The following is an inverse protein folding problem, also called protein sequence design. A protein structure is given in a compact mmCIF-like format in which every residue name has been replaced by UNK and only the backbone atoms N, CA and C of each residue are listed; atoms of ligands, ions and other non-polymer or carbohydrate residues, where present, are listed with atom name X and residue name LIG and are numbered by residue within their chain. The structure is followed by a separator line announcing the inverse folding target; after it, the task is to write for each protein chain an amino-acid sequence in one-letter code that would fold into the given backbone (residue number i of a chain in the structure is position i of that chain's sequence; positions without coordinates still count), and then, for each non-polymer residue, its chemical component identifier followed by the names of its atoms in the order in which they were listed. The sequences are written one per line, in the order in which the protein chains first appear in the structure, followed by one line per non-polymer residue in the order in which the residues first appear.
data_IF_703152113944
#
_entry.id   IF_703152113944
#
_cell.length_a   1.000
_cell.length_b   1.000
_cell.length_c   1.000
_cell.angle_alpha   90.00
_cell.angle_beta   90.00
_cell.angle_gamma   90.00
#
_symmetry.space_group_name_H-M   'P 1'
#
loop_
_entity.id
_entity.type
_entity.pdbx_description
1 polymer ?
#
# COMPACT_ATOMS: atom_id res chain seq x y z
N UNK A 1 9.53 -22.12 4.11
CA UNK A 1 10.48 -20.92 3.31
C UNK A 1 9.73 -19.60 2.95
N UNK A 2 10.17 -18.43 2.83
CA UNK A 2 9.44 -17.50 2.24
C UNK A 2 9.68 -17.13 0.94
N UNK A 3 8.85 -17.59 0.26
CA UNK A 3 9.07 -17.03 -1.51
C UNK A 3 8.89 -16.45 -2.03
N UNK A 4 7.74 -15.46 -1.76
CA UNK A 4 7.36 -14.01 -2.72
C UNK A 4 6.89 -13.25 -1.19
N UNK A 5 6.93 -11.78 -1.65
CA UNK A 5 5.79 -10.68 -1.28
C UNK A 5 4.27 -10.78 -2.05
N UNK A 6 3.70 -11.23 -1.52
CA UNK A 6 2.36 -10.90 -2.03
C UNK A 6 1.77 -9.65 -2.15
N UNK A 7 1.28 -8.79 -0.82
CA UNK A 7 0.75 -7.74 -0.50
C UNK A 7 1.63 -7.17 0.59
N UNK A 8 1.64 -5.58 0.43
CA UNK A 8 2.14 -4.92 1.50
C UNK A 8 1.05 -3.06 1.97
N UNK A 9 1.22 -3.83 3.07
CA UNK A 9 0.39 -2.57 3.78
C UNK A 9 1.44 -1.54 4.53
N UNK A 10 1.01 -0.43 4.08
CA UNK A 10 1.49 0.98 4.26
C UNK A 10 0.81 1.94 5.37
N UNK A 11 1.27 2.49 6.85
CA UNK A 11 0.89 3.04 7.23
C UNK A 11 1.48 4.67 6.99
N UNK A 12 1.01 5.89 6.63
CA UNK A 12 1.59 6.89 6.09
C UNK A 12 1.12 8.40 6.87
N UNK A 13 2.30 8.80 7.61
CA UNK A 13 1.73 10.04 7.38
C UNK A 13 1.74 11.51 6.05
N UNK A 14 2.26 11.50 5.65
CA UNK A 14 2.03 12.04 4.08
C UNK A 14 1.66 11.04 3.30
N UNK A 15 0.36 10.87 3.51
CA UNK A 15 -0.08 9.88 2.52
C UNK A 15 -0.42 9.47 1.12
N UNK A 16 -0.59 10.79 0.77
CA UNK A 16 -0.32 11.49 -1.22
C UNK A 16 1.19 11.11 -1.68
N UNK A 17 2.18 11.34 -0.68
CA UNK A 17 3.47 11.13 -0.88
C UNK A 17 4.25 9.74 -1.09
N UNK A 18 3.62 9.12 0.16
CA UNK A 18 3.67 7.50 -0.03
C UNK A 18 3.07 6.90 -1.33
N UNK A 19 1.19 7.63 -1.13
CA UNK A 19 1.07 6.86 -2.56
C UNK A 19 1.60 7.10 -3.75
N UNK A 20 2.16 8.07 -4.61
CA UNK A 20 2.67 8.40 -5.58
C UNK A 20 3.90 7.63 -5.79
N UNK A 21 5.00 7.54 -4.64
CA UNK A 21 5.97 6.66 -4.89
C UNK A 21 5.65 5.02 -4.82
N UNK A 22 4.84 4.37 -3.81
CA UNK A 22 4.42 3.12 -4.48
C UNK A 22 3.60 2.85 -5.39
N UNK A 23 2.66 3.30 -5.96
CA UNK A 23 2.23 3.67 -7.28
C UNK A 23 2.30 4.19 -8.69
N UNK A 24 2.89 5.08 -8.27
CA UNK A 24 3.57 5.71 -9.44
C UNK A 24 5.07 5.41 -10.04
N UNK A 25 5.93 5.09 -9.08
CA UNK A 25 7.41 5.19 -9.28
C UNK A 25 7.68 3.66 -8.69
N UNK A 26 7.13 2.81 -7.96
CA UNK A 26 7.28 2.07 -7.91
C UNK A 26 6.23 0.54 -8.58
N UNK A 27 5.28 1.44 -9.07
CA UNK A 27 4.06 0.48 -10.22
C UNK A 27 3.24 -0.34 -9.23
N UNK A 28 3.52 -0.39 -8.38
CA UNK A 28 2.61 -1.13 -7.08
C UNK A 28 0.99 -0.91 -7.21
N UNK A 29 0.11 -2.02 -7.52
CA UNK A 29 -1.41 -1.35 -7.40
C UNK A 29 -2.33 -1.17 -6.43
N UNK A 30 -3.06 -0.83 -6.04
CA UNK A 30 -3.84 -0.18 -5.01
C UNK A 30 -4.74 -1.30 -4.73
N UNK A 31 -4.79 -1.95 -3.54
CA UNK A 31 -6.01 -2.83 -3.70
C UNK A 31 -6.90 -2.21 -2.47
N UNK A 32 -6.29 -1.45 -1.70
CA UNK A 32 -7.51 -0.61 -0.59
C UNK A 32 -7.00 0.67 0.28
N UNK A 33 -7.57 1.46 0.04
CA UNK A 33 -7.37 2.77 0.63
C UNK A 33 -8.62 2.98 2.24
N UNK A 34 -7.62 2.60 3.25
CA UNK A 34 -9.16 2.80 4.35
C UNK A 34 -8.17 3.69 5.40
N UNK A 35 -9.05 5.24 5.59
CA UNK A 35 -9.16 6.20 6.86
C UNK A 35 -9.49 5.64 7.86
N UNK A 36 -8.54 5.99 8.75
CA UNK A 36 -8.40 5.27 10.51
C UNK A 36 -8.57 6.67 11.68
N UNK A 37 -10.10 6.86 11.18
CA UNK A 37 -10.16 8.11 12.08
C UNK A 37 -10.09 7.67 13.41
N UNK A 38 -9.62 7.53 14.43
CA UNK A 38 -9.41 6.99 15.27
C UNK A 38 -7.66 7.34 15.84
N UNK A 39 -7.06 7.07 14.83
CA UNK A 39 -5.78 7.30 14.26
C UNK A 39 -5.35 8.40 13.98
N UNK A 40 -6.04 9.17 12.93
CA UNK A 40 -6.01 9.95 12.16
C UNK A 40 -4.88 9.52 10.88
N UNK A 41 -5.00 8.52 10.62
CA UNK A 41 -4.08 7.87 9.18
C UNK A 41 -4.65 7.22 8.38
N UNK A 42 -3.89 6.85 7.22
CA UNK A 42 -4.25 6.30 6.19
C UNK A 42 -3.61 4.87 6.69
N UNK A 43 -4.40 3.96 6.00
CA UNK A 43 -3.70 2.66 5.78
C UNK A 43 -4.03 2.19 3.96
N UNK A 44 -3.14 2.12 3.33
CA UNK A 44 -3.10 2.41 1.76
C UNK A 44 -2.69 0.12 1.53
N UNK A 45 -3.27 -0.46 0.83
CA UNK A 45 -3.28 -1.86 0.56
C UNK A 45 -2.96 -1.85 -0.53
N UNK A 46 -1.54 -2.55 -0.79
CA UNK A 46 -1.20 -2.94 -2.62
C UNK A 46 -0.40 -4.44 -2.42
N UNK A 47 -0.60 -4.24 -3.97
CA UNK A 47 -0.39 -5.61 -4.12
C UNK A 47 1.04 -5.23 -5.46
N UNK A 48 2.13 -5.96 -4.93
CA UNK A 48 3.43 -6.09 -5.34
C UNK A 48 3.60 -7.12 -6.72
N UNK A 49 2.97 -8.04 -7.43
CA UNK A 49 3.48 -8.25 -8.33
C UNK A 49 2.20 -8.28 -8.92
N UNK A 50 1.48 -7.67 -9.37
CA UNK A 50 -0.19 -7.70 -10.36
C UNK A 50 -1.07 -9.06 -9.75
N UNK A 51 0.00 -9.79 -9.04
CA UNK A 51 -1.30 -11.25 -9.07
C UNK A 51 -1.43 -11.23 -7.81
N UNK A 52 -3.08 -11.21 -7.54
CA UNK A 52 -3.84 -11.43 -6.40
C UNK A 52 -3.75 -13.44 -6.28
N UNK A 53 -3.54 -13.63 -5.68
CA UNK A 53 -3.89 -15.10 -5.33
C UNK A 53 -4.51 -15.24 -4.56
#
# INVERSE_FOLDING_TARGET
MIDHIHHVAIIAGDYNRSKDFYTRILGFEVLQEVWRAERQSWKLDLSVNGQYQ
#
